data_IF_616529205063
#
_entry.id   IF_616529205063
#
_cell.length_a   1.000
_cell.length_b   1.000
_cell.length_c   1.000
_cell.angle_alpha   90.00
_cell.angle_beta   90.00
_cell.angle_gamma   90.00
#
_symmetry.space_group_name_H-M   'P 1'
#
loop_
_entity.id
_entity.type
_entity.pdbx_description
1 polymer ?
#
# COMPACT_ATOMS: atom_id res chain seq x y z
N UNK A 1 -25.36 7.11 23.12
CA UNK A 1 -25.49 6.72 22.29
C UNK A 1 -26.73 7.78 21.57
N UNK A 2 -26.66 9.08 21.04
CA UNK A 2 -27.42 9.80 20.44
C UNK A 2 -28.19 8.88 19.62
N UNK A 3 -29.70 9.59 20.43
CA UNK A 3 -30.62 8.48 19.68
C UNK A 3 -30.69 9.38 18.13
N UNK A 4 -30.46 8.62 17.02
CA UNK A 4 -30.86 8.42 15.53
C UNK A 4 -32.45 8.44 15.66
N UNK A 5 -33.23 9.03 15.74
CA UNK A 5 -34.82 9.04 15.77
C UNK A 5 -35.70 8.74 14.41
N UNK A 6 -34.16 9.36 12.89
CA UNK A 6 -35.33 9.02 11.99
C UNK A 6 -33.87 8.36 11.30
N UNK A 7 -34.75 7.40 9.99
CA UNK A 7 -33.82 6.78 9.00
C UNK A 7 -34.06 7.69 7.81
N UNK A 8 -33.62 8.11 7.04
CA UNK A 8 -33.49 8.91 6.11
C UNK A 8 -34.66 8.61 5.06
N UNK A 9 -35.20 9.19 4.55
CA UNK A 9 -36.19 8.89 3.64
C UNK A 9 -37.71 7.89 4.43
N UNK A 10 -37.63 8.32 5.48
CA UNK A 10 -39.05 7.67 6.33
C UNK A 10 -38.73 9.27 7.22
N UNK A 11 -40.22 8.74 7.61
CA UNK A 11 -41.18 10.05 8.47
C UNK A 11 -40.56 9.62 9.91
N UNK A 12 -40.42 10.32 10.83
CA UNK A 12 -40.00 10.22 12.44
C UNK A 12 -41.41 9.27 12.75
N UNK A 13 -42.74 9.67 12.12
CA UNK A 13 -43.36 8.39 13.01
C UNK A 13 -42.84 6.81 12.61
N UNK A 14 -42.60 6.77 10.89
CA UNK A 14 -42.96 5.59 10.57
C UNK A 14 -41.13 4.92 11.18
N UNK A 15 -40.18 5.83 10.89
CA UNK A 15 -38.97 5.30 11.64
C UNK A 15 -39.13 4.65 12.86
N UNK A 16 -39.75 5.70 13.91
CA UNK A 16 -39.78 5.33 15.59
C UNK A 16 -41.11 4.08 15.45
N UNK A 17 -41.82 3.69 14.62
CA UNK A 17 -42.86 2.83 14.62
C UNK A 17 -41.76 1.53 14.03
N UNK A 18 -41.10 1.59 13.27
CA UNK A 18 -40.23 0.46 12.45
C UNK A 18 -39.10 0.15 13.19
N UNK A 19 -38.44 0.88 14.24
CA UNK A 19 -37.53 1.23 15.71
C UNK A 19 -38.08 0.12 16.64
N UNK A 20 -39.27 0.15 17.16
CA UNK A 20 -39.93 0.22 17.91
C UNK A 20 -40.26 -1.62 17.90
N UNK A 21 -40.59 -2.23 16.23
CA UNK A 21 -40.59 -3.31 15.89
C UNK A 21 -39.54 -4.52 15.62
N UNK A 22 -38.59 -3.97 15.47
CA UNK A 22 -37.03 -4.40 15.53
C UNK A 22 -36.63 -4.40 17.09
N UNK A 23 -36.79 -3.35 17.92
CA UNK A 23 -36.53 -3.64 19.38
C UNK A 23 -37.45 -4.70 19.79
N UNK A 24 -38.37 -5.40 19.42
CA UNK A 24 -39.14 -6.34 19.92
C UNK A 24 -38.85 -7.45 19.60
N UNK A 25 -38.41 -8.01 18.40
CA UNK A 25 -37.56 -9.06 17.62
C UNK A 25 -36.21 -9.04 18.50
N UNK A 26 -35.57 -8.23 18.63
CA UNK A 26 -33.92 -8.00 19.39
C UNK A 26 -34.44 -8.60 20.53
N UNK A 27 -35.92 -8.46 21.48
CA UNK A 27 -35.70 -8.81 22.70
C UNK A 27 -36.03 -10.34 22.91
N UNK A 28 -36.80 -10.38 21.88
CA UNK A 28 -37.45 -12.16 21.52
C UNK A 28 -36.43 -12.86 21.36
N UNK A 29 -35.31 -12.42 20.21
CA UNK A 29 -34.05 -13.34 20.39
C UNK A 29 -32.83 -12.83 21.44
N UNK A 30 -32.99 -12.20 22.02
CA UNK A 30 -32.08 -11.90 23.04
C UNK A 30 -32.37 -12.85 24.20
N UNK A 31 -33.69 -13.01 24.50
CA UNK A 31 -34.13 -13.71 25.30
C UNK A 31 -34.10 -15.90 25.18
N UNK A 32 -33.88 -16.07 24.06
CA UNK A 32 -34.19 -16.66 23.26
C UNK A 32 -32.39 -17.41 22.99
N UNK A 33 -31.42 -16.64 23.43
CA UNK A 33 -29.92 -16.44 22.89
C UNK A 33 -29.09 -16.46 24.42
N UNK A 34 -29.81 -16.26 25.05
CA UNK A 34 -29.13 -15.69 26.92
C UNK A 34 -28.67 -16.82 27.37
N UNK A 35 -29.63 -18.24 27.25
CA UNK A 35 -28.79 -19.56 28.06
C UNK A 35 -28.08 -20.07 26.77
N UNK A 36 -27.56 -19.33 25.53
CA UNK A 36 -27.28 -20.59 24.60
C UNK A 36 -25.91 -20.21 23.89
N UNK A 37 -26.55 -18.85 23.40
CA UNK A 37 -24.79 -18.41 22.74
C UNK A 37 -24.59 -17.12 23.43
N UNK A 38 -24.94 -16.76 24.23
CA UNK A 38 -24.62 -15.29 24.69
C UNK A 38 -23.71 -15.81 25.73
N UNK A 39 -24.36 -17.36 26.71
CA UNK A 39 -23.45 -17.67 27.85
C UNK A 39 -22.31 -18.72 27.10
N UNK A 40 -22.28 -19.01 25.84
CA UNK A 40 -21.28 -19.87 25.37
C UNK A 40 -20.20 -18.55 25.14
N UNK A 41 -20.58 -17.06 24.39
CA UNK A 41 -19.42 -16.12 24.48
C UNK A 41 -18.71 -15.66 25.74
N UNK A 42 -19.62 -15.75 26.79
CA UNK A 42 -19.09 -15.21 27.94
C UNK A 42 -18.03 -15.97 28.59
N UNK A 43 -18.79 -17.13 28.18
CA UNK A 43 -17.80 -18.47 28.69
C UNK A 43 -16.48 -18.26 27.69
N UNK A 44 -16.45 -18.17 26.84
CA UNK A 44 -14.95 -18.08 26.05
C UNK A 44 -14.14 -16.96 26.08
N UNK A 45 -14.66 -16.09 27.13
CA UNK A 45 -14.08 -14.34 26.87
C UNK A 45 -13.51 -15.05 28.34
N UNK A 46 -14.09 -15.80 29.26
CA UNK A 46 -13.76 -16.55 30.77
C UNK A 46 -12.92 -17.35 30.13
N UNK A 47 -12.64 -18.19 29.56
CA UNK A 47 -11.36 -19.33 29.72
C UNK A 47 -9.94 -18.46 28.73
N UNK A 48 -10.34 -17.50 28.17
CA UNK A 48 -8.95 -16.37 26.93
C UNK A 48 -8.38 -15.71 28.94
N UNK A 49 -9.27 -15.36 30.04
CA UNK A 49 -9.20 -14.50 30.90
C UNK A 49 -8.11 -15.56 31.94
N UNK A 50 -8.67 -16.71 31.90
CA UNK A 50 -8.01 -17.66 33.17
C UNK A 50 -6.37 -18.37 32.12
N UNK A 51 -6.55 -18.15 30.80
CA UNK A 51 -5.41 -18.77 30.03
C UNK A 51 -3.88 -17.77 30.06
N UNK A 52 -4.62 -16.37 30.48
CA UNK A 52 -3.81 -14.75 30.12
C UNK A 52 -3.30 -14.80 31.82
N UNK A 53 -3.99 -15.10 32.71
CA UNK A 53 -3.98 -14.38 34.31
C UNK A 53 -2.16 -15.55 34.91
N UNK A 54 -1.72 -14.96 35.11
CA UNK A 54 -0.30 -15.33 35.53
C UNK A 54 -0.70 -15.70 37.05
N UNK A 55 -1.39 -15.65 37.55
CA UNK A 55 -1.70 -15.83 39.17
C UNK A 55 -2.52 -17.10 39.63
N UNK A 56 -2.83 -18.28 38.66
CA UNK A 56 -3.73 -19.20 38.67
C UNK A 56 -1.82 -20.07 38.46
N UNK A 57 -2.49 -21.65 39.33
CA UNK A 57 -1.66 -22.26 39.14
C UNK A 57 -2.30 -23.50 37.54
N UNK A 58 -0.90 -23.75 37.01
CA UNK A 58 -1.56 -24.89 35.72
C UNK A 58 -2.68 -25.80 36.19
N UNK A 59 -2.75 -26.63 37.47
CA UNK A 59 -3.51 -27.70 37.69
C UNK A 59 -5.14 -26.92 37.85
N UNK A 60 -5.06 -25.19 38.44
CA UNK A 60 -6.40 -24.44 38.55
C UNK A 60 -6.98 -23.77 37.44
N UNK A 61 -5.96 -23.30 36.36
CA UNK A 61 -5.88 -23.29 35.47
C UNK A 61 -6.81 -24.49 34.55
N UNK A 62 -6.29 -25.94 34.45
CA UNK A 62 -7.01 -27.09 33.56
C UNK A 62 -8.50 -27.06 34.36
N UNK A 63 -8.23 -27.34 35.46
CA UNK A 63 -9.55 -27.57 36.27
C UNK A 63 -10.70 -26.23 35.77
N UNK A 64 -10.77 -24.89 36.16
CA UNK A 64 -11.60 -23.90 35.81
C UNK A 64 -12.21 -23.74 34.24
N UNK A 65 -11.58 -24.32 33.50
CA UNK A 65 -11.87 -24.54 31.99
C UNK A 65 -12.24 -25.57 31.67
N UNK A 66 -12.01 -26.82 32.22
CA UNK A 66 -12.95 -27.85 32.29
C UNK A 66 -14.48 -27.93 32.76
N UNK A 67 -14.42 -27.09 34.08
CA UNK A 67 -16.15 -26.53 34.36
C UNK A 67 -16.54 -25.81 33.17
N UNK A 68 -15.92 -24.64 32.45
CA UNK A 68 -16.34 -23.78 31.53
C UNK A 68 -16.68 -24.13 30.17
N UNK A 69 -16.06 -25.44 30.24
CA UNK A 69 -16.19 -26.62 28.78
C UNK A 69 -17.27 -27.08 29.10
N UNK A 70 -17.49 -27.90 30.25
CA UNK A 70 -18.97 -28.87 30.87
C UNK A 70 -19.98 -27.83 30.36
N UNK A 71 -20.05 -26.52 31.12
CA UNK A 71 -21.20 -25.42 31.22
C UNK A 71 -21.72 -25.24 29.01
N UNK A 72 -19.96 -24.99 28.80
CA UNK A 72 -20.45 -24.87 26.90
C UNK A 72 -21.20 -25.90 26.11
N UNK A 73 -20.89 -27.33 26.53
CA UNK A 73 -21.80 -28.28 26.21
C UNK A 73 -23.16 -27.76 26.84
N UNK A 74 -23.37 -28.23 27.86
CA UNK A 74 -24.69 -27.66 28.13
C UNK A 74 -25.66 -26.70 26.89
N UNK A 75 -25.26 -25.09 27.62
CA UNK A 75 -25.76 -24.03 26.38
C UNK A 75 -25.51 -24.79 25.07
N UNK A 76 -24.77 -25.25 24.28
CA UNK A 76 -24.93 -26.06 23.36
C UNK A 76 -26.04 -26.71 22.42
N UNK A 77 -26.42 -27.46 23.79
CA UNK A 77 -27.70 -28.12 23.52
C UNK A 77 -29.00 -27.32 23.61
N UNK A 78 -28.63 -26.16 24.66
CA UNK A 78 -29.67 -25.36 24.10
C UNK A 78 -29.42 -24.61 22.67
N UNK A 79 -28.80 -24.37 22.43
CA UNK A 79 -28.65 -23.62 21.04
C UNK A 79 -29.06 -24.67 19.89
N UNK A 80 -29.19 -26.03 19.92
CA UNK A 80 -29.52 -26.79 18.64
C UNK A 80 -31.30 -26.62 18.91
N UNK A 81 -31.76 -26.69 19.88
CA UNK A 81 -33.21 -26.68 20.77
C UNK A 81 -34.05 -25.71 20.05
N UNK A 82 -33.44 -24.36 20.35
CA UNK A 82 -33.93 -23.09 19.87
C UNK A 82 -33.36 -22.54 18.33
N UNK A 83 -32.79 -23.71 17.52
CA UNK A 83 -32.23 -23.49 16.64
C UNK A 83 -33.27 -22.97 15.16
N UNK A 84 -34.71 -23.33 15.50
CA UNK A 84 -35.70 -23.24 14.90
C UNK A 84 -36.46 -21.91 14.51
N UNK A 85 -36.74 -21.61 15.84
CA UNK A 85 -37.34 -20.77 16.49
C UNK A 85 -36.28 -19.43 16.45
N UNK A 86 -35.23 -19.42 16.52
CA UNK A 86 -34.06 -18.25 16.18
C UNK A 86 -33.75 -18.18 14.46
N UNK A 87 -34.24 -19.03 13.93
CA UNK A 87 -33.99 -18.90 12.74
C UNK A 87 -35.42 -18.35 11.89
N UNK A 88 -36.50 -18.70 12.61
CA UNK A 88 -37.60 -18.13 12.13
C UNK A 88 -37.87 -16.14 12.22
N UNK A 89 -37.57 -16.13 13.72
CA UNK A 89 -37.95 -14.83 13.83
C UNK A 89 -36.50 -14.13 13.18
N UNK A 90 -35.39 -14.24 13.15
CA UNK A 90 -34.30 -13.69 12.34
C UNK A 90 -34.47 -13.61 10.87
N UNK A 91 -35.55 -14.23 10.44
CA UNK A 91 -36.04 -14.48 8.79
C UNK A 91 -37.00 -13.48 8.78
N UNK A 92 -38.18 -13.39 9.68
CA UNK A 92 -39.02 -12.42 9.51
C UNK A 92 -38.29 -10.74 9.81
N UNK A 93 -37.23 -10.79 11.33
CA UNK A 93 -37.04 -9.49 10.97
C UNK A 93 -35.75 -9.23 10.17
N UNK A 94 -34.99 -9.72 9.73
CA UNK A 94 -34.67 -9.24 8.15
C UNK A 94 -35.11 -8.95 7.01
N UNK A 95 -36.34 -9.78 6.78
CA UNK A 95 -37.43 -9.54 6.10
C UNK A 95 -38.15 -7.93 5.88
N UNK A 96 -38.78 -7.68 7.34
CA UNK A 96 -39.19 -6.47 7.84
C UNK A 96 -37.61 -5.38 7.29
N UNK A 97 -37.03 -5.65 8.11
CA UNK A 97 -35.69 -4.10 7.86
C UNK A 97 -35.22 -4.39 6.72
N UNK A 98 -35.06 -4.92 5.39
CA UNK A 98 -34.66 -4.93 3.83
C UNK A 98 -35.96 -4.49 3.27
N UNK A 99 -37.20 -4.59 3.17
CA UNK A 99 -38.46 -4.28 3.11
C UNK A 99 -38.35 -2.51 3.28
N UNK A 100 -38.11 -2.38 4.32
CA UNK A 100 -38.35 -0.86 5.10
C UNK A 100 -37.05 -0.15 4.46
N UNK A 101 -36.07 -0.20 4.53
CA UNK A 101 -35.05 0.39 4.08
C UNK A 101 -34.97 0.39 2.03
N UNK A 102 -35.75 -0.48 1.53
CA UNK A 102 -36.01 -0.56 0.44
C UNK A 102 -37.40 0.48 -0.22
N UNK A 103 -38.11 0.58 0.75
CA UNK A 103 -39.12 1.85 1.04
C UNK A 103 -39.03 3.35 0.91
N UNK A 104 -37.58 2.99 2.18
CA UNK A 104 -37.19 4.76 2.13
C UNK A 104 -35.49 5.22 1.23
N UNK A 105 -35.34 4.56 0.63
CA UNK A 105 -34.01 4.12 -0.50
C UNK A 105 -33.90 5.52 -1.15
N UNK A 106 -35.36 5.19 -1.76
CA UNK A 106 -35.98 6.51 -2.89
C UNK A 106 -35.66 7.81 -2.45
N UNK A 107 -36.39 8.18 -1.42
CA UNK A 107 -36.93 9.31 -0.81
C UNK A 107 -35.37 10.10 -0.36
N UNK A 108 -34.86 9.32 0.78
CA UNK A 108 -33.24 9.48 0.99
C UNK A 108 -32.38 9.91 -0.27
N UNK A 109 -32.55 9.21 -1.22
CA UNK A 109 -31.32 9.81 -2.86
C UNK A 109 -32.21 10.99 -3.00
N UNK A 110 -33.44 11.14 -3.58
CA UNK A 110 -33.83 12.49 -3.61
C UNK A 110 -33.56 13.64 -2.52
N UNK A 111 -33.74 13.49 -1.42
CA UNK A 111 -33.16 14.68 -0.46
C UNK A 111 -31.55 14.72 -0.50
N UNK A 112 -30.84 14.07 -0.65
CA UNK A 112 -29.24 14.46 -0.83
C UNK A 112 -29.11 14.97 -2.05
N UNK A 113 -29.86 13.88 -3.61
CA UNK A 113 -29.66 15.23 -4.45
C UNK A 113 -30.18 16.52 -4.21
N UNK A 114 -31.25 16.56 -4.08
CA UNK A 114 -31.48 18.33 -3.83
C UNK A 114 -31.10 19.07 -2.84
N UNK A 115 -30.45 18.44 -2.02
CA UNK A 115 -29.40 19.46 -1.25
C UNK A 115 -28.00 18.83 -1.86
N UNK A 116 -27.74 18.49 -2.15
CA UNK A 116 -26.44 18.74 -3.24
C UNK A 116 -26.27 19.72 -4.45
N UNK A 117 -27.70 19.48 -5.08
CA UNK A 117 -27.68 20.74 -6.16
C UNK A 117 -28.15 22.01 -5.34
N UNK A 118 -28.79 22.24 -4.32
CA UNK A 118 -28.67 23.35 -3.65
C UNK A 118 -27.37 24.16 -3.09
N UNK A 119 -26.36 22.72 -2.33
CA UNK A 119 -25.28 23.64 -2.35
C UNK A 119 -24.34 23.86 -3.26
N UNK A 120 -24.61 23.10 -4.68
CA UNK A 120 -23.28 23.57 -5.96
C UNK A 120 -24.22 25.21 -6.08
N UNK A 121 -25.54 25.56 -6.28
CA UNK A 121 -26.07 26.90 -6.60
C UNK A 121 -25.29 27.79 -5.81
N UNK A 122 -25.86 27.94 -4.28
CA UNK A 122 -25.04 28.65 -3.03
C UNK A 122 -23.43 29.04 -3.35
N UNK A 123 -22.87 27.84 -3.76
CA UNK A 123 -21.40 27.76 -4.04
C UNK A 123 -21.14 28.72 -5.16
N UNK A 124 -21.63 28.67 -6.34
CA UNK A 124 -21.98 29.50 -7.61
C UNK A 124 -21.96 30.70 -7.09
N UNK A 125 -23.23 31.00 -6.60
CA UNK A 125 -23.78 32.49 -6.38
C UNK A 125 -22.84 33.08 -5.34
N UNK A 126 -22.16 32.60 -3.59
CA UNK A 126 -21.34 32.83 -3.35
C UNK A 126 -19.32 33.07 -4.50
N UNK A 127 -19.29 32.33 -5.08
CA UNK A 127 -18.04 32.72 -5.90
C UNK A 127 -18.42 34.13 -6.76
N UNK A 128 -19.13 34.09 -7.72
CA UNK A 128 -19.92 35.01 -8.22
C UNK A 128 -19.58 36.89 -7.57
N UNK A 129 -20.12 36.83 -6.41
CA UNK A 129 -20.29 37.48 -5.52
C UNK A 129 -19.11 37.80 -5.02
N UNK A 130 -18.10 36.93 -4.35
CA UNK A 130 -16.12 37.17 -4.29
C UNK A 130 -15.97 37.36 -5.55
N UNK A 131 -16.20 37.57 -6.97
CA UNK A 131 -15.96 37.59 -8.34
C UNK A 131 -16.11 39.68 -8.04
N UNK A 132 -17.59 39.67 -7.61
CA UNK A 132 -17.87 40.65 -8.14
C UNK A 132 -17.35 41.66 -7.39
N UNK A 133 -16.83 41.63 -5.72
CA UNK A 133 -16.31 42.03 -4.82
C UNK A 133 -15.02 42.48 -5.41
N UNK A 134 -14.87 41.87 -6.10
CA UNK A 134 -12.83 41.84 -6.12
C UNK A 134 -12.71 42.27 -7.48
N UNK A 135 -13.45 42.31 -8.20
CA UNK A 135 -13.61 43.69 -9.12
C UNK A 135 -13.91 44.40 -9.63
N UNK A 136 -14.79 44.72 -8.04
CA UNK A 136 -14.93 46.51 -7.67
C UNK A 136 -13.80 46.52 -6.93
N UNK A 137 -13.19 45.98 -6.53
CA UNK A 137 -12.10 46.33 -5.38
C UNK A 137 -10.94 46.75 -6.39
N UNK A 138 -10.52 46.19 -7.33
CA UNK A 138 -9.26 46.13 -8.31
C UNK A 138 -9.81 47.22 -9.57
N UNK A 139 -11.08 47.95 -9.40
CA UNK A 139 -10.73 48.86 -10.22
C UNK A 139 -10.68 50.10 -9.14
N UNK A 140 -10.95 50.28 -7.89
CA UNK A 140 -10.37 51.32 -6.64
C UNK A 140 -8.69 51.08 -6.85
N UNK A 141 -8.00 50.05 -6.90
CA UNK A 141 -6.88 49.82 -6.91
C UNK A 141 -6.08 50.73 -8.01
N UNK A 142 -6.97 50.04 -9.79
CA UNK A 142 -6.09 50.59 -11.03
C UNK A 142 -6.77 52.48 -10.84
N UNK A 143 -7.63 52.72 -10.20
CA UNK A 143 -7.67 54.30 -10.16
C UNK A 143 -6.73 55.07 -9.29
N UNK A 144 -5.77 54.12 -8.28
CA UNK A 144 -4.54 54.78 -8.05
C UNK A 144 -3.57 54.53 -8.42
N UNK A 145 -3.31 53.70 -9.57
CA UNK A 145 -2.29 53.97 -10.35
C UNK A 145 -1.27 55.06 -10.46
N UNK A 146 -0.30 55.26 -10.37
CA UNK A 146 0.25 56.30 -10.88
C UNK A 146 1.11 56.70 -12.01
N UNK A 147 0.64 57.75 -12.67
CA UNK A 147 0.93 58.07 -14.03
C UNK A 147 1.95 58.58 -14.52
N UNK A 148 2.90 58.68 -13.28
CA UNK A 148 4.60 58.89 -13.72
C UNK A 148 5.41 58.14 -12.61
N UNK A 149 6.41 57.28 -13.75
CA UNK A 149 6.78 56.07 -12.41
C UNK A 149 7.73 56.29 -11.81
N UNK A 150 7.99 57.61 -11.84
CA UNK A 150 9.30 57.91 -11.15
C UNK A 150 9.08 58.24 -9.48
N UNK A 151 7.96 58.39 -9.48
CA UNK A 151 7.36 58.25 -7.68
C UNK A 151 7.17 57.16 -7.55
N UNK A 152 9.02 56.38 -6.85
CA UNK A 152 8.96 54.69 -5.91
C UNK A 152 7.83 55.01 -5.21
N UNK A 153 7.55 56.03 -4.70
CA UNK A 153 6.94 55.67 -3.17
C UNK A 153 5.43 55.15 -3.97
N UNK A 154 4.60 55.93 -4.50
CA UNK A 154 3.47 55.95 -5.12
C UNK A 154 3.36 54.57 -5.83
N UNK A 155 4.66 54.32 -6.54
CA UNK A 155 4.54 52.63 -7.11
C UNK A 155 4.56 51.78 -6.74
N UNK A 156 5.21 51.86 -5.49
CA UNK A 156 5.42 50.69 -4.05
C UNK A 156 4.55 50.60 -3.51
N UNK A 157 3.13 51.46 -3.31
CA UNK A 157 1.95 51.71 -2.53
C UNK A 157 0.93 50.86 -3.77
N UNK A 158 0.76 51.21 -4.79
CA UNK A 158 0.15 50.84 -5.96
C UNK A 158 0.57 49.22 -5.86
N UNK A 159 1.62 48.67 -5.85
CA UNK A 159 1.98 47.19 -6.19
C UNK A 159 1.61 46.63 -4.63
N UNK A 160 2.10 46.81 -3.83
CA UNK A 160 1.60 46.33 -2.46
C UNK A 160 0.29 46.32 -2.23
N UNK A 161 -0.51 46.73 -2.72
CA UNK A 161 -1.93 47.47 -2.59
C UNK A 161 -2.55 45.66 -3.44
N UNK A 162 -2.24 45.65 -5.08
CA UNK A 162 -2.31 44.88 -5.79
C UNK A 162 -2.16 43.54 -5.43
N UNK A 163 -0.81 42.91 -4.99
CA UNK A 163 -0.50 41.88 -4.08
C UNK A 163 -1.77 41.82 -2.95
N UNK A 164 -2.08 42.57 -2.17
CA UNK A 164 -2.22 42.10 -1.18
C UNK A 164 -3.96 41.99 -1.50
N UNK A 165 -4.54 42.71 -2.73
CA UNK A 165 -5.88 42.37 -2.56
C UNK A 165 -6.15 40.90 -3.80
N UNK A 166 -4.77 40.87 -4.40
CA UNK A 166 -5.11 39.43 -5.09
C UNK A 166 -4.82 38.50 -4.01
N UNK A 167 -3.79 38.45 -2.66
CA UNK A 167 -3.77 37.85 -1.48
C UNK A 167 -5.30 37.43 -0.87
N UNK A 168 -5.59 38.36 -0.97
CA UNK A 168 -7.24 38.46 -0.26
C UNK A 168 -8.38 37.92 -1.03
N UNK A 169 -8.61 37.60 -2.96
CA UNK A 169 -9.22 37.25 -3.55
C UNK A 169 -8.83 36.06 -3.10
N UNK A 170 -7.58 35.29 -3.65
CA UNK A 170 -7.39 33.75 -3.34
C UNK A 170 -7.59 33.37 -1.61
N UNK A 171 -8.00 34.32 -1.17
CA UNK A 171 -8.04 33.46 0.13
C UNK A 171 -9.09 33.30 0.54
N UNK A 172 -10.08 34.29 0.09
CA UNK A 172 -11.42 34.46 0.06
C UNK A 172 -12.34 32.97 -0.70
N UNK A 173 -11.50 33.02 -2.18
CA UNK A 173 -12.29 31.64 -2.83
C UNK A 173 -11.72 30.04 -2.61
N UNK A 174 -10.27 30.41 -1.58
CA UNK A 174 -10.02 28.97 -0.91
C UNK A 174 -10.72 28.73 0.34
N UNK A 175 -11.26 29.70 1.36
CA UNK A 175 -12.12 29.54 2.33
C UNK A 175 -13.76 28.94 1.49
N UNK A 176 -13.99 29.48 1.04
CA UNK A 176 -15.27 28.86 -0.02
C UNK A 176 -15.43 28.08 -0.33
N UNK A 177 -14.20 27.53 -1.31
CA UNK A 177 -13.91 26.11 -2.01
C UNK A 177 -13.65 25.34 -0.51
N UNK A 178 -13.22 25.55 0.41
CA UNK A 178 -13.07 24.82 1.82
C UNK A 178 -14.64 24.05 2.50
N UNK A 179 -15.39 25.54 2.38
CA UNK A 179 -16.55 25.30 3.24
C UNK A 179 -17.73 24.57 2.07
N UNK A 180 -17.59 24.59 0.73
CA UNK A 180 -18.25 23.67 -0.39
C UNK A 180 -18.15 22.40 0.22
N UNK A 181 -16.32 21.79 -0.28
CA UNK A 181 -16.35 20.69 -0.03
C UNK A 181 -16.79 20.14 1.33
N UNK A 182 -16.78 20.84 2.54
CA UNK A 182 -17.15 20.28 3.96
C UNK A 182 -18.73 19.73 3.78
N UNK A 183 -19.50 20.91 2.78
CA UNK A 183 -20.98 21.03 3.21
C UNK A 183 -21.29 19.57 2.05
N UNK A 184 -20.45 19.13 1.06
CA UNK A 184 -20.54 17.94 0.15
C UNK A 184 -20.49 16.23 1.20
N UNK A 185 -19.38 16.99 2.16
CA UNK A 185 -18.98 15.82 2.94
C UNK A 185 -19.23 15.60 3.80
N UNK A 186 -20.43 16.56 4.22
CA UNK A 186 -21.62 16.22 5.42
C UNK A 186 -22.71 15.30 4.63
N UNK A 187 -23.39 15.04 3.51
CA UNK A 187 -23.85 14.64 2.84
C UNK A 187 -23.10 12.87 2.23
N UNK A 188 -21.82 12.96 1.94
CA UNK A 188 -21.22 11.58 2.03
C UNK A 188 -21.16 11.33 3.33
N UNK A 189 -20.76 11.91 4.11
CA UNK A 189 -20.96 11.00 5.64
C UNK A 189 -21.95 10.19 5.88
N UNK A 190 -23.55 11.49 5.93
CA UNK A 190 -24.90 11.03 5.92
C UNK A 190 -24.90 9.77 5.30
N UNK A 191 -24.56 9.82 4.02
CA UNK A 191 -25.27 8.41 2.86
C UNK A 191 -24.38 7.37 3.53
N UNK A 192 -23.19 7.67 3.65
CA UNK A 192 -22.44 6.19 4.65
C UNK A 192 -23.12 5.44 5.60
N UNK A 193 -23.16 6.72 6.73
CA UNK A 193 -24.09 6.22 8.00
C UNK A 193 -25.58 5.91 8.19
N UNK A 194 -25.72 6.27 7.09
CA UNK A 194 -27.57 5.03 6.32
C UNK A 194 -27.11 3.87 6.09
N UNK A 195 -26.25 3.97 5.54
CA UNK A 195 -25.71 2.69 4.82
C UNK A 195 -25.56 1.56 5.99
N UNK A 196 -24.26 2.23 7.33
CA UNK A 196 -24.22 1.41 8.29
C UNK A 196 -25.09 1.11 9.01
N UNK A 197 -26.31 2.06 9.49
CA UNK A 197 -27.10 1.63 10.27
C UNK A 197 -28.05 0.29 9.77
N UNK A 198 -28.47 0.28 8.65
CA UNK A 198 -29.23 -0.89 8.32
C UNK A 198 -28.04 -1.62 8.40
N UNK A 199 -27.13 -1.51 8.05
CA UNK A 199 -26.04 -3.54 7.93
C UNK A 199 -26.21 -3.48 9.85
N UNK A 200 -25.97 -2.47 10.51
CA UNK A 200 -25.62 -2.39 12.53
C UNK A 200 -26.95 -3.16 12.81
N UNK A 201 -28.11 -3.34 11.96
CA UNK A 201 -29.45 -3.41 12.21
C UNK A 201 -29.12 -4.92 11.94
N UNK A 202 -28.80 -5.30 10.62
CA UNK A 202 -28.91 -6.67 10.34
C UNK A 202 -28.01 -7.51 11.08
N UNK A 203 -26.94 -7.17 11.29
CA UNK A 203 -25.92 -7.54 12.30
C UNK A 203 -26.08 -7.94 13.30
N UNK A 204 -27.28 -7.23 14.29
CA UNK A 204 -27.51 -7.49 15.63
C UNK A 204 -28.78 -8.21 15.27
N UNK A 205 -29.46 -8.55 14.35
CA UNK A 205 -30.51 -9.62 14.79
C UNK A 205 -29.95 -10.61 14.12
N UNK A 206 -28.73 -10.39 13.48
CA UNK A 206 -27.89 -11.99 13.49
C UNK A 206 -27.01 -12.65 14.43
N UNK A 207 -26.82 -11.69 15.38
CA UNK A 207 -25.75 -12.00 16.48
C UNK A 207 -24.46 -11.53 15.89
N UNK A 208 -24.35 -10.72 15.43
CA UNK A 208 -22.95 -9.82 14.87
C UNK A 208 -22.60 -10.55 13.58
N UNK A 209 -23.12 -11.51 13.10
CA UNK A 209 -22.61 -12.38 11.78
C UNK A 209 -23.29 -11.38 10.35
N UNK A 210 -22.50 -10.90 9.66
CA UNK A 210 -23.22 -10.22 8.49
C UNK A 210 -22.80 -11.46 7.23
N UNK A 211 -23.83 -11.66 6.23
CA UNK A 211 -23.41 -12.44 4.95
C UNK A 211 -22.15 -12.14 4.45
N UNK A 212 -21.75 -13.26 3.53
CA UNK A 212 -20.43 -12.85 2.82
C UNK A 212 -21.33 -11.80 1.26
N UNK A 213 -22.27 -11.81 0.95
CA UNK A 213 -22.54 -10.34 -0.04
C UNK A 213 -22.97 -9.17 1.15
N UNK A 214 -23.35 -8.77 2.55
CA UNK A 214 -23.34 -7.96 2.80
C UNK A 214 -21.97 -7.72 3.26
N UNK A 215 -20.88 -8.79 3.85
CA UNK A 215 -19.60 -7.85 3.78
C UNK A 215 -18.78 -7.23 2.44
N UNK A 216 -18.89 -7.87 1.56
CA UNK A 216 -18.52 -7.43 -0.08
C UNK A 216 -19.16 -5.93 0.10
N UNK A 217 -20.72 -5.79 0.06
CA UNK A 217 -21.38 -4.84 -0.03
C UNK A 217 -20.56 -3.76 0.90
N UNK A 218 -20.43 -4.07 2.09
CA UNK A 218 -20.09 -3.07 3.02
C UNK A 218 -17.88 -2.63 2.55
N UNK A 219 -17.66 -3.65 2.01
CA UNK A 219 -16.10 -3.56 1.76
C UNK A 219 -16.28 -2.19 0.07
N UNK A 220 -17.07 -2.42 -0.37
CA UNK A 220 -17.49 -1.93 -1.43
C UNK A 220 -17.71 -0.56 -1.19
N UNK A 221 -18.73 0.14 -0.11
CA UNK A 221 -19.08 0.98 0.30
C UNK A 221 -18.07 1.92 0.93
N UNK A 222 -17.47 1.25 2.11
CA UNK A 222 -16.31 1.62 2.64
C UNK A 222 -15.12 2.30 1.77
N UNK A 223 -14.97 1.10 0.31
CA UNK A 223 -13.87 1.83 -0.37
C UNK A 223 -14.33 3.18 -1.30
N UNK A 224 -15.75 3.12 -1.43
CA UNK A 224 -16.08 4.70 -2.31
C UNK A 224 -16.46 6.01 -1.08
N UNK A 225 -16.50 4.97 -0.20
CA UNK A 225 -16.16 6.18 0.96
C UNK A 225 -15.54 7.47 1.12
N UNK A 226 -14.32 5.68 1.11
CA UNK A 226 -12.50 6.59 1.70
C UNK A 226 -11.90 7.12 0.24
N UNK A 227 -12.60 6.87 -0.97
CA UNK A 227 -11.80 7.23 -2.06
C UNK A 227 -11.60 8.79 -2.49
N UNK A 228 -10.68 9.31 -2.53
CA UNK A 228 -10.26 10.54 -2.61
C UNK A 228 -9.37 10.19 -3.70
N UNK A 229 -9.35 11.01 -5.18
CA UNK A 229 -8.78 11.20 -6.61
C UNK A 229 -6.98 11.60 -5.56
N UNK A 230 -7.01 12.88 -5.66
CA UNK A 230 -5.71 12.86 -4.78
C UNK A 230 -4.74 11.81 -4.01
N UNK A 231 -5.61 11.38 -3.03
CA UNK A 231 -4.76 10.15 -2.02
C UNK A 231 -4.76 8.69 -3.37
N UNK A 232 -5.40 8.92 -3.90
CA UNK A 232 -5.36 7.68 -4.72
C UNK A 232 -4.04 7.82 -6.09
N UNK A 233 -4.06 9.06 -6.84
CA UNK A 233 -2.58 9.58 -7.51
C UNK A 233 -1.36 9.27 -6.77
N UNK A 234 -1.32 9.71 -5.73
CA UNK A 234 -0.46 9.93 -4.99
C UNK A 234 0.09 8.56 -4.49
N UNK A 235 -0.70 7.65 -4.03
CA UNK A 235 -0.94 5.68 -3.31
C UNK A 235 -0.21 5.41 -4.57
N UNK A 236 -0.17 5.66 -5.53
CA UNK A 236 -0.56 4.35 -7.15
C UNK A 236 0.29 5.19 -8.26
N UNK A 237 1.24 6.33 -7.70
CA UNK A 237 2.09 7.21 -8.32
C UNK A 237 2.64 6.16 -9.56
N UNK A 238 3.72 6.03 -8.98
CA UNK A 238 4.71 4.92 -9.19
C UNK A 238 3.94 3.67 -10.73
N UNK A 239 3.00 3.19 -10.01
CA UNK A 239 2.46 2.32 -10.60
C UNK A 239 1.81 3.03 -12.07
N UNK A 240 1.30 4.08 -11.83
CA UNK A 240 1.06 5.40 -12.83
C UNK A 240 1.95 5.77 -14.19
N UNK A 241 2.72 5.94 -13.33
CA UNK A 241 4.06 6.24 -14.12
C UNK A 241 4.50 5.16 -15.46
N UNK A 242 4.39 3.78 -14.67
CA UNK A 242 5.17 2.76 -14.93
C UNK A 242 4.24 2.60 -16.14
N UNK A 243 3.32 2.55 -15.80
CA UNK A 243 1.73 2.66 -16.91
C UNK A 243 2.08 3.49 -18.09
N UNK A 244 1.74 4.46 -17.90
CA UNK A 244 2.15 5.64 -18.64
C UNK A 244 3.54 5.79 -19.80
N UNK A 245 4.53 4.80 -19.30
CA UNK A 245 6.18 4.36 -19.66
C UNK A 245 6.04 3.52 -20.39
N UNK A 246 5.01 2.29 -20.51
CA UNK A 246 4.83 0.95 -20.97
C UNK A 246 3.93 1.32 -22.38
N UNK A 247 2.57 2.39 -22.01
CA UNK A 247 2.29 2.75 -23.32
C UNK A 247 2.97 3.87 -24.26
N UNK A 248 3.98 4.56 -24.01
CA UNK A 248 4.84 5.37 -24.66
C UNK A 248 5.86 4.46 -25.24
N UNK A 249 5.90 3.21 -24.62
CA UNK A 249 7.32 2.38 -25.35
C UNK A 249 6.35 1.67 -25.90
N UNK A 250 5.32 0.98 -26.01
CA UNK A 250 4.56 0.28 -27.21
C UNK A 250 4.08 0.96 -27.94
N UNK A 251 3.84 2.47 -28.06
CA UNK A 251 2.97 3.50 -29.32
C UNK A 251 4.85 3.54 -30.32
N UNK A 252 5.96 3.81 -29.38
CA UNK A 252 6.91 4.18 -30.59
C UNK A 252 8.05 2.92 -31.13
N UNK A 253 7.87 1.54 -30.23
CA UNK A 253 8.47 0.38 -31.04
C UNK A 253 7.49 -1.08 -30.44
N UNK A 254 5.95 -1.35 -31.41
CA UNK A 254 5.35 -2.13 -31.06
C UNK A 254 5.67 -3.52 -31.15
N UNK A 255 7.41 -3.74 -31.14
CA UNK A 255 7.85 -5.05 -31.61
C UNK A 255 8.28 -5.14 -29.85
N UNK A 256 8.04 -4.76 -28.91
CA UNK A 256 9.01 -4.47 -27.41
C UNK A 256 7.61 -5.55 -26.91
N UNK A 257 6.50 -6.02 -27.41
CA UNK A 257 5.65 -6.65 -26.87
C UNK A 257 5.34 -8.14 -27.55
N UNK A 258 7.02 -8.36 -28.54
CA UNK A 258 6.47 -9.79 -29.49
C UNK A 258 7.29 -10.42 -28.37
N UNK A 259 6.60 -11.79 -28.19
CA UNK A 259 7.20 -12.93 -27.34
C UNK A 259 8.23 -13.14 -27.58
N UNK A 260 9.30 -12.79 -28.71
CA UNK A 260 10.74 -12.68 -28.67
C UNK A 260 11.07 -11.35 -27.62
N UNK A 261 10.42 -10.69 -28.10
CA UNK A 261 11.78 -9.57 -27.35
C UNK A 261 11.01 -9.16 -25.68
N UNK A 262 9.71 -9.97 -25.81
CA UNK A 262 9.63 -10.31 -23.88
C UNK A 262 10.37 -11.48 -23.08
N UNK A 263 10.70 -12.65 -23.93
CA UNK A 263 11.77 -13.28 -23.68
C UNK A 263 13.30 -13.34 -23.70
N UNK A 264 13.19 -11.97 -24.17
CA UNK A 264 14.64 -11.31 -24.20
C UNK A 264 14.69 -10.42 -23.07
N UNK A 265 13.82 -9.49 -22.37
CA UNK A 265 13.60 -8.89 -21.36
C UNK A 265 13.70 -9.48 -20.47
N UNK A 266 13.06 -11.00 -20.24
CA UNK A 266 12.90 -11.69 -19.25
C UNK A 266 14.25 -12.13 -19.03
N UNK A 267 14.98 -13.08 -19.41
CA UNK A 267 16.14 -13.47 -19.95
C UNK A 267 16.98 -12.36 -18.97
N UNK A 268 16.90 -10.59 -19.60
CA UNK A 268 17.94 -10.15 -19.02
C UNK A 268 17.47 -9.19 -17.83
N UNK A 269 16.05 -9.70 -17.25
CA UNK A 269 16.13 -8.87 -16.05
C UNK A 269 15.86 -10.21 -14.70
N UNK A 270 15.69 -11.10 -15.60
CA UNK A 270 16.17 -12.79 -14.41
C UNK A 270 16.93 -12.46 -13.40
N UNK A 271 18.23 -11.54 -13.67
CA UNK A 271 19.26 -12.18 -13.49
C UNK A 271 19.46 -10.95 -12.40
N UNK A 272 18.74 -10.24 -12.44
CA UNK A 272 18.80 -8.59 -11.47
C UNK A 272 17.76 -8.92 -10.48
N UNK A 273 17.01 -10.26 -10.52
CA UNK A 273 16.39 -10.41 -9.40
C UNK A 273 16.70 -10.40 -8.05
N UNK A 274 18.10 -11.49 -8.15
CA UNK A 274 18.98 -11.91 -7.22
C UNK A 274 19.36 -11.12 -6.08
N UNK A 275 19.93 -10.23 -7.13
CA UNK A 275 20.94 -8.85 -6.11
C UNK A 275 19.65 -8.07 -5.81
N UNK A 276 18.60 -7.76 -6.35
CA UNK A 276 17.11 -7.36 -5.95
C UNK A 276 16.83 -7.65 -4.41
N UNK A 277 16.86 -9.08 -4.14
CA UNK A 277 16.65 -10.30 -3.29
C UNK A 277 17.71 -10.19 -2.15
N UNK A 278 18.91 -9.62 -2.45
CA UNK A 278 19.69 -9.01 -1.84
C UNK A 278 20.00 -7.69 -1.03
N UNK A 279 19.51 -6.91 -1.35
CA UNK A 279 19.17 -5.20 -1.01
C UNK A 279 17.71 -5.36 -0.14
N UNK A 280 17.26 -6.24 -0.76
CA UNK A 280 15.66 -5.75 -0.11
C UNK A 280 15.49 -6.33 1.24
N UNK A 281 16.36 -6.65 1.77
CA UNK A 281 16.60 -6.68 3.39
C UNK A 281 17.39 -5.66 4.30
N UNK A 282 18.11 -4.49 3.32
CA UNK A 282 18.57 -3.27 4.13
C UNK A 282 17.43 -2.44 3.81
N UNK A 283 16.30 -2.30 2.40
CA UNK A 283 15.29 -2.06 2.22
C UNK A 283 14.67 -2.03 3.36
N UNK A 284 14.05 -3.14 4.00
CA UNK A 284 13.28 -3.55 5.09
C UNK A 284 13.58 -2.48 6.39
N UNK A 285 14.85 -2.35 6.46
CA UNK A 285 15.67 -1.52 7.94
C UNK A 285 15.55 -0.36 7.63
N UNK A 286 14.94 0.00 6.95
CA UNK A 286 14.87 1.33 6.05
C UNK A 286 16.35 2.40 6.19
N UNK A 287 16.95 0.89 5.50
CA UNK A 287 18.21 1.32 4.94
C UNK A 287 18.04 1.20 3.42
N UNK A 288 18.90 1.80 2.26
CA UNK A 288 18.85 1.74 1.14
C UNK A 288 20.78 1.35 0.62
N UNK A 289 20.61 1.03 -0.35
CA UNK A 289 21.75 0.72 -1.30
C UNK A 289 21.75 0.32 -2.19
N UNK A 290 23.07 1.72 -2.97
CA UNK A 290 22.78 1.97 -4.48
C UNK A 290 23.68 1.33 -4.99
N UNK A 291 24.67 0.85 -4.36
CA UNK A 291 26.39 0.08 -4.26
C UNK A 291 26.37 -0.96 -5.34
N UNK A 292 25.16 -1.71 -5.09
CA UNK A 292 25.12 -3.22 -6.09
C UNK A 292 25.01 -3.16 -7.05
N UNK A 293 24.95 -2.26 -7.70
CA UNK A 293 25.34 -2.49 -9.05
C UNK A 293 26.99 -2.34 -9.63
N UNK A 294 27.76 -1.74 -9.01
CA UNK A 294 28.80 -1.88 -8.74
C UNK A 294 29.62 -2.83 -8.42
N UNK A 295 28.96 -3.05 -7.31
CA UNK A 295 29.43 -4.80 -6.30
C UNK A 295 29.21 -5.66 -7.44
N UNK A 296 28.57 -6.22 -8.30
CA UNK A 296 28.19 -7.29 -9.52
C UNK A 296 29.15 -6.40 -10.63
N UNK A 297 29.34 -5.08 -10.69
CA UNK A 297 30.93 -4.86 -11.93
C UNK A 297 31.79 -5.62 -11.20
N UNK A 298 32.30 -5.43 -9.85
CA UNK A 298 33.52 -5.83 -9.50
C UNK A 298 33.78 -7.50 -9.11
N UNK A 299 32.86 -7.99 -8.67
CA UNK A 299 32.22 -9.58 -8.55
C UNK A 299 32.73 -10.04 -10.21
N UNK A 300 31.94 -9.57 -11.20
CA UNK A 300 32.18 -9.69 -12.32
C UNK A 300 33.89 -9.82 -13.18
N UNK A 301 34.25 -8.32 -12.74
CA UNK A 301 35.49 -8.58 -13.26
C UNK A 301 36.75 -9.58 -12.47
N UNK A 302 36.51 -9.17 -11.22
CA UNK A 302 37.20 -10.61 -10.12
C UNK A 302 37.26 -12.23 -11.04
N UNK A 303 36.26 -12.29 -11.47
CA UNK A 303 35.90 -13.86 -11.95
C UNK A 303 35.91 -13.92 -13.35
N UNK A 304 35.55 -12.64 -14.39
CA UNK A 304 36.86 -12.41 -15.70
C UNK A 304 38.35 -12.38 -15.57
N UNK A 305 38.86 -11.88 -14.04
CA UNK A 305 40.36 -12.01 -14.24
C UNK A 305 40.68 -13.05 -13.91
N UNK A 306 39.89 -14.41 -13.13
CA UNK A 306 40.35 -15.92 -12.81
C UNK A 306 40.11 -16.56 -13.88
N UNK A 307 38.82 -16.31 -14.54
CA UNK A 307 38.84 -17.29 -15.52
C UNK A 307 39.26 -17.12 -17.50
N UNK A 308 39.69 -15.86 -17.28
CA UNK A 308 40.67 -15.67 -18.45
C UNK A 308 41.58 -15.42 -18.49
N UNK A 309 42.59 -16.75 -19.45
CA UNK A 309 43.53 -17.28 -18.94
C UNK A 309 44.82 -16.50 -19.67
N UNK A 310 44.38 -15.39 -20.67
CA UNK A 310 45.04 -14.40 -21.54
C UNK A 310 44.79 -13.04 -20.55
N UNK A 311 44.36 -12.59 -19.21
CA UNK A 311 44.17 -11.53 -18.76
C UNK A 311 45.39 -10.36 -18.34
N UNK A 312 45.86 -9.52 -18.85
CA UNK A 312 46.39 -8.39 -18.81
C UNK A 312 45.64 -7.42 -17.93
N UNK A 313 44.68 -7.92 -16.89
CA UNK A 313 44.26 -7.12 -16.21
C UNK A 313 44.84 -7.20 -14.99
N UNK A 314 45.02 -6.15 -13.68
CA UNK A 314 45.90 -6.15 -12.54
C UNK A 314 44.92 -5.45 -11.57
N UNK A 315 44.43 -5.87 -10.74
CA UNK A 315 43.96 -5.95 -9.21
C UNK A 315 44.94 -5.33 -7.94
N UNK A 316 44.85 -4.33 -8.06
CA UNK A 316 46.02 -4.05 -7.00
C UNK A 316 47.10 -4.59 -6.95
N UNK A 317 47.64 -4.75 -8.02
CA UNK A 317 48.98 -5.26 -8.53
C UNK A 317 49.04 -6.36 -8.49
N UNK A 318 47.75 -7.26 -8.43
CA UNK A 318 47.75 -9.04 -8.41
C UNK A 318 47.52 -9.84 -9.40
N UNK A 319 48.11 -10.31 -10.08
CA UNK A 319 47.81 -11.15 -11.88
C UNK A 319 47.39 -12.29 -11.36
N UNK A 320 45.70 -12.77 -11.19
CA UNK A 320 44.72 -14.32 -11.11
C UNK A 320 45.35 -15.15 -12.26
N UNK A 321 45.49 -15.07 -13.24
CA UNK A 321 45.69 -15.85 -14.60
C UNK A 321 46.60 -17.23 -13.85
N UNK A 322 47.76 -17.18 -13.34
CA UNK A 322 47.70 -18.49 -12.69
C UNK A 322 46.95 -19.44 -11.88
N UNK A 323 46.00 -18.85 -11.87
CA UNK A 323 44.89 -19.57 -10.82
C UNK A 323 43.92 -20.14 -12.07
N UNK A 324 43.92 -20.22 -13.23
CA UNK A 324 43.54 -21.15 -14.13
C UNK A 324 43.99 -22.22 -14.38
N UNK A 325 45.26 -22.15 -14.44
CA UNK A 325 46.23 -23.30 -14.36
C UNK A 325 45.97 -24.14 -13.44
N UNK A 326 45.71 -24.18 -12.24
CA UNK A 326 44.88 -25.30 -11.39
C UNK A 326 43.66 -25.76 -11.63
N UNK A 327 43.15 -25.45 -13.09
CA UNK A 327 41.99 -26.50 -12.92
C UNK A 327 40.99 -25.45 -12.57
N UNK A 328 39.73 -26.18 -13.80
CA UNK A 328 38.74 -24.89 -13.78
C UNK A 328 37.59 -25.25 -12.73
N UNK A 329 37.91 -26.39 -12.27
CA UNK A 329 36.67 -26.08 -11.10
C UNK A 329 37.51 -25.42 -9.53
N UNK A 330 38.92 -25.92 -9.34
CA UNK A 330 39.47 -24.71 -8.44
C UNK A 330 39.11 -23.23 -8.68
N UNK A 331 39.23 -22.96 -10.28
CA UNK A 331 39.18 -21.57 -10.66
C UNK A 331 37.93 -20.83 -10.54
N UNK A 332 36.59 -21.86 -10.35
CA UNK A 332 35.18 -21.13 -10.50
C UNK A 332 35.68 -21.28 -8.90
N UNK A 333 35.48 -21.86 -8.24
CA UNK A 333 35.07 -21.51 -6.75
C UNK A 333 36.35 -20.46 -6.22
N UNK A 334 37.50 -20.23 -6.53
CA UNK A 334 38.29 -19.57 -5.78
C UNK A 334 37.35 -17.89 -6.61
N UNK A 335 37.29 -17.77 -7.48
CA UNK A 335 36.41 -16.52 -8.19
C UNK A 335 35.02 -16.11 -7.61
N UNK A 336 34.27 -17.27 -7.13
CA UNK A 336 32.80 -17.39 -6.47
C UNK A 336 33.04 -16.79 -5.01
N UNK A 337 34.40 -17.32 -4.69
CA UNK A 337 34.35 -17.03 -3.18
C UNK A 337 35.19 -15.71 -2.71
N UNK A 338 36.36 -15.23 -4.30
CA UNK A 338 36.82 -13.96 -3.60
C UNK A 338 35.90 -13.09 -4.05
N UNK A 339 34.93 -13.18 -5.50
CA UNK A 339 33.62 -11.99 -5.26
C UNK A 339 33.09 -11.82 -4.55
N UNK A 340 32.50 -12.67 -3.19
CA UNK A 340 31.81 -13.08 -1.78
C UNK A 340 32.64 -12.44 -0.93
N UNK A 341 33.86 -12.18 -0.83
CA UNK A 341 34.58 -11.61 0.35
C UNK A 341 34.88 -9.84 -0.33
N UNK A 342 35.57 -9.50 -1.46
CA UNK A 342 35.60 -8.29 -2.03
C UNK A 342 33.91 -7.52 -1.87
N UNK A 343 33.51 -8.08 -2.30
CA UNK A 343 31.46 -7.27 -2.11
C UNK A 343 31.38 -7.27 -0.64
N UNK A 344 31.69 -8.61 0.32
CA UNK A 344 31.27 -8.19 1.82
C UNK A 344 32.44 -7.25 1.92
N UNK A 345 33.59 -7.46 1.82
CA UNK A 345 34.33 -6.21 2.34
C UNK A 345 33.93 -4.30 2.25
N UNK A 346 33.59 -4.50 1.06
CA UNK A 346 32.64 -2.83 0.48
C UNK A 346 31.24 -3.03 1.30
N UNK A 347 30.78 -4.40 1.38
CA UNK A 347 29.29 -3.76 1.92
C UNK A 347 29.61 -3.04 3.34
N UNK A 348 30.57 -3.83 3.97
CA UNK A 348 31.00 -4.01 5.70
C UNK A 348 31.51 -2.62 6.05
N UNK A 349 32.21 -2.31 5.33
CA UNK A 349 33.11 -0.44 4.95
C UNK A 349 31.74 0.08 5.10
N UNK A 350 30.90 0.40 4.00
CA UNK A 350 29.44 1.59 4.10
C UNK A 350 28.91 0.87 5.09
N UNK A 351 28.77 -0.03 5.76
CA UNK A 351 27.89 -0.54 6.99
C UNK A 351 28.39 0.38 8.46
N UNK A 352 29.97 -0.26 8.50
CA UNK A 352 30.27 0.52 9.26
C UNK A 352 30.46 2.07 8.95
N UNK A 353 30.95 2.74 8.25
CA UNK A 353 30.73 4.29 8.03
C UNK A 353 29.35 4.42 8.54
N UNK A 354 28.05 4.35 7.92
CA UNK A 354 27.10 4.41 8.65
C UNK A 354 26.29 4.09 9.70
N UNK A 355 27.09 3.45 10.79
CA UNK A 355 26.99 2.51 12.01
C UNK A 355 27.89 3.86 13.00
N UNK A 356 28.89 3.66 12.64
CA UNK A 356 30.41 4.55 13.40
C UNK A 356 29.82 6.05 13.41
N UNK A 357 29.57 6.89 12.52
CA UNK A 357 29.30 7.87 11.79
C UNK A 357 28.53 8.57 11.52
N UNK A 358 27.55 7.67 11.99
CA UNK A 358 25.50 8.28 11.62
C UNK A 358 25.60 8.98 10.31
N UNK A 359 26.58 8.68 9.26
CA UNK A 359 26.18 9.29 7.64
C UNK A 359 24.88 8.15 7.49
N UNK A 360 24.41 8.48 6.61
CA UNK A 360 22.75 8.31 6.11
C UNK A 360 22.90 7.29 4.87
N UNK A 361 22.72 5.97 4.86
CA UNK A 361 22.96 5.15 4.10
C UNK A 361 23.01 5.64 2.92
N UNK A 362 22.24 6.52 2.11
CA UNK A 362 22.34 6.90 1.25
C UNK A 362 23.34 7.93 0.74
N UNK A 363 24.30 8.07 1.16
CA UNK A 363 25.53 8.75 1.18
C UNK A 363 26.55 7.41 1.12
N UNK A 364 26.69 7.01 2.22
CA UNK A 364 27.49 6.27 2.06
C UNK A 364 27.70 5.42 1.40
N UNK A 365 26.57 4.89 0.58
CA UNK A 365 26.83 3.76 -0.58
C UNK A 365 26.63 4.28 -1.98
N UNK A 366 26.27 5.78 -1.93
CA UNK A 366 26.48 6.48 -2.58
C UNK A 366 28.46 6.66 -3.08
N UNK A 367 29.07 7.29 -1.79
CA UNK A 367 30.63 6.84 -1.91
C UNK A 367 31.10 5.50 -2.28
N UNK A 368 30.21 4.79 -1.63
CA UNK A 368 30.99 3.48 -2.01
C UNK A 368 30.85 2.89 -3.49
N UNK A 369 29.96 3.39 -3.99
CA UNK A 369 29.78 2.56 -5.51
C UNK A 369 30.59 3.45 -6.65
N UNK A 370 31.17 4.91 -6.15
CA UNK A 370 32.39 5.47 -6.60
C UNK A 370 33.93 5.13 -6.35
N UNK A 371 33.88 4.46 -5.28
CA UNK A 371 35.11 3.83 -4.96
C UNK A 371 35.24 2.48 -5.52
N UNK A 372 34.32 1.87 -5.44
CA UNK A 372 34.22 0.53 -6.29
C UNK A 372 34.28 0.46 -8.23
N UNK A 373 33.48 1.92 -8.32
CA UNK A 373 33.90 2.31 -10.03
C UNK A 373 35.10 2.40 -9.95
N UNK A 374 36.37 3.45 -8.96
CA UNK A 374 37.33 4.01 -9.42
C UNK A 374 38.38 2.89 -9.46
N UNK A 375 38.29 2.11 -8.82
CA UNK A 375 39.09 0.62 -8.86
C UNK A 375 38.72 -0.22 -9.67
N UNK A 376 37.62 -0.53 -10.25
CA UNK A 376 37.11 -1.27 -11.47
C UNK A 376 38.13 -0.60 -12.44
N UNK A 377 37.90 0.82 -12.54
CA UNK A 377 38.58 1.45 -14.18
C UNK A 377 40.05 1.55 -14.07
N UNK A 378 40.70 1.74 -12.53
CA UNK A 378 42.35 1.59 -12.31
C UNK A 378 42.77 -0.35 -13.02
N UNK A 379 41.81 -1.15 -12.16
CA UNK A 379 42.09 -2.55 -12.31
C UNK A 379 42.53 -2.78 -14.17
N UNK A 380 41.24 -2.25 -14.57
CA UNK A 380 40.97 -2.63 -16.45
C UNK A 380 42.13 -1.27 -17.42
N UNK A 381 42.28 -0.79 -16.83
CA UNK A 381 42.98 0.70 -17.04
C UNK A 381 41.94 1.33 -18.14
N UNK A 382 40.15 0.79 -18.14
CA UNK A 382 39.80 1.02 -19.07
C UNK A 382 39.43 0.64 -20.29
N UNK A 383 40.28 -0.37 -20.46
CA UNK A 383 40.09 -1.65 -21.72
C UNK A 383 39.45 -2.69 -21.12
N UNK A 384 38.58 -3.30 -21.94
CA UNK A 384 38.02 -4.72 -22.26
C UNK A 384 38.75 -5.53 -21.94
N UNK A 385 38.43 -6.49 -20.22
CA UNK A 385 39.03 -7.61 -19.80
C UNK A 385 39.08 -9.01 -20.58
N UNK A 386 38.83 -8.83 -21.87
CA UNK A 386 38.99 -9.85 -23.09
C UNK A 386 37.42 -11.10 -22.38
N UNK A 387 37.39 -11.95 -23.28
CA UNK A 387 36.50 -13.35 -23.04
C UNK A 387 37.03 -14.28 -22.11
N UNK A 388 36.15 -14.81 -20.92
CA UNK A 388 36.47 -15.88 -20.49
C UNK A 388 36.34 -16.87 -21.49
N UNK A 389 37.27 -18.28 -21.10
CA UNK A 389 37.73 -19.62 -21.07
C UNK A 389 36.25 -20.11 -21.98
N UNK A 390 36.43 -20.96 -23.24
CA UNK A 390 35.45 -21.37 -23.43
C UNK A 390 35.25 -22.52 -22.71
N UNK A 391 35.92 -23.12 -21.98
CA UNK A 391 35.23 -24.34 -20.91
C UNK A 391 34.57 -23.55 -20.12
N UNK A 392 35.16 -22.51 -19.17
CA UNK A 392 34.01 -21.44 -18.42
C UNK A 392 32.91 -21.30 -19.02
N UNK A 393 33.13 -20.58 -20.10
CA UNK A 393 31.43 -20.30 -21.13
C UNK A 393 30.61 -21.27 -20.84
N UNK A 394 30.86 -22.72 -21.54
CA UNK A 394 30.00 -23.91 -21.18
C UNK A 394 29.97 -24.08 -19.95
N UNK A 395 30.35 -23.91 -19.15
CA UNK A 395 29.65 -24.15 -17.80
C UNK A 395 28.69 -22.81 -17.70
N UNK A 396 28.85 -22.00 -17.76
CA UNK A 396 28.10 -20.37 -17.40
C UNK A 396 26.23 -20.95 -18.71
N UNK A 397 26.81 -21.51 -19.87
CA UNK A 397 25.70 -21.91 -20.35
C UNK A 397 25.09 -23.18 -19.78
N UNK A 398 25.74 -23.78 -19.08
CA UNK A 398 24.76 -24.93 -18.61
C UNK A 398 24.17 -24.80 -16.81
N UNK A 399 24.58 -23.97 -16.38
CA UNK A 399 24.05 -23.05 -15.45
C UNK A 399 22.92 -22.53 -15.73
N UNK A 400 22.77 -21.65 -16.31
CA UNK A 400 21.61 -21.51 -17.40
C UNK A 400 21.31 -19.65 -17.73
N UNK A 401 22.61 -19.10 -17.84
CA UNK A 401 22.38 -17.82 -19.01
C UNK A 401 22.20 -18.12 -20.62
N UNK A 402 22.42 -19.37 -21.19
CA UNK A 402 21.24 -19.44 -22.17
C UNK A 402 20.74 -20.78 -22.07
N UNK A 403 20.72 -21.47 -21.58
CA UNK A 403 19.79 -22.67 -21.18
C UNK A 403 18.29 -21.93 -21.33
N UNK A 404 17.56 -22.19 -22.65
CA UNK A 404 16.15 -22.27 -22.38
C UNK A 404 15.63 -23.37 -22.50
N UNK A 405 14.65 -23.61 -21.80
CA UNK A 405 13.48 -24.98 -22.22
C UNK A 405 12.31 -24.77 -23.20
N UNK A 406 12.16 -24.74 -24.20
CA UNK A 406 11.29 -24.33 -25.01
C UNK A 406 10.85 -23.08 -25.43
N UNK A 407 12.28 -22.48 -25.43
CA UNK A 407 12.14 -20.58 -25.41
C UNK A 407 12.37 -19.87 -24.44
N UNK A 408 11.66 -20.56 -23.70
CA UNK A 408 12.10 -19.90 -21.95
C UNK A 408 13.52 -19.85 -20.99
N UNK A 409 13.11 -18.71 -20.70
CA UNK A 409 14.80 -18.63 -19.81
C UNK A 409 14.54 -19.47 -18.31
N UNK A 410 15.98 -20.53 -18.11
CA UNK A 410 16.00 -21.20 -16.76
C UNK A 410 16.26 -20.89 -15.77
N UNK A 411 16.82 -19.30 -15.93
CA UNK A 411 17.59 -18.39 -14.83
C UNK A 411 16.30 -17.84 -14.38
N UNK A 412 15.16 -17.59 -14.78
CA UNK A 412 13.76 -17.09 -14.58
C UNK A 412 13.42 -18.01 -13.37
N UNK A 413 13.28 -18.99 -13.67
CA UNK A 413 12.89 -20.68 -12.25
C UNK A 413 13.63 -20.44 -11.24
N UNK A 414 15.35 -20.29 -11.44
CA UNK A 414 15.58 -20.10 -10.54
C UNK A 414 15.13 -18.62 -9.75
N UNK A 415 14.89 -17.89 -10.19
CA UNK A 415 14.87 -16.75 -9.54
C UNK A 415 13.73 -16.62 -8.52
N UNK A 416 12.40 -17.46 -9.76
CA UNK A 416 11.23 -17.64 -9.53
C UNK A 416 11.42 -18.22 -7.83
N UNK A 417 12.27 -19.40 -7.75
CA UNK A 417 12.54 -20.43 -6.49
C UNK A 417 13.02 -19.54 -5.34
N UNK A 418 14.08 -19.00 -5.93
CA UNK A 418 14.68 -17.94 -4.61
C UNK A 418 13.45 -16.98 -3.97
N UNK A 419 13.16 -16.22 -4.86
CA UNK A 419 11.83 -15.62 -4.11
C UNK A 419 10.67 -15.83 -3.90
N UNK A 420 10.15 -17.35 -3.71
CA UNK A 420 9.63 -18.51 -2.76
C UNK A 420 10.41 -18.53 -1.35
N UNK A 421 11.36 -18.95 -1.29
CA UNK A 421 12.39 -19.22 -0.44
C UNK A 421 12.73 -17.74 0.41
N UNK A 422 13.17 -16.73 0.08
CA UNK A 422 12.99 -15.73 0.69
C UNK A 422 11.49 -14.95 1.26
N UNK A 423 10.50 -15.00 0.74
CA UNK A 423 9.38 -14.67 0.85
C UNK A 423 8.67 -15.74 2.08
N UNK A 424 8.89 -16.98 2.06
CA UNK A 424 9.14 -17.97 3.49
C UNK A 424 9.72 -17.32 4.36
N UNK A 425 11.21 -16.89 4.35
CA UNK A 425 11.83 -16.61 5.16
C UNK A 425 11.30 -15.62 6.35
N UNK A 426 10.84 -14.42 5.29
CA UNK A 426 10.32 -12.89 5.62
C UNK A 426 9.04 -13.04 5.82
N UNK A 427 8.46 -14.02 6.08
CA UNK A 427 6.81 -14.42 6.45
C UNK A 427 6.85 -15.00 7.86
#
# INVERSE_FOLDING_TARGET
>A
MESIKVIAGASEQESSAFLNSIAGYDSQLSNLRADGVTKIENLNVEILKIKRNKNYSKEDKESLIAKDKEQIKAASEVVKANKAQVAEIQGEAVRVTKEFYKKAAPAAKEDWANRIAKIKEEHANKVAEIVAQNQKAMAEIEAIKPADNNDEAAVTLYENKLKTQKSFFNQARFEENTQYKAKLQVIKNEKHAHFLQQYHLLASIRNGRNTPVELVEAKVENYLYQFDPKNFFIKNGLYLVLLLFMIICVSLAPNVLSINSIMLILKNFSYKVFYALGVAGLILLAGTDLSVGRMVTLGTLITCMILNPNTSTMFFGLNFSNIYKAGLGVALIVALLLSVIFCTLFSAIAGFFSAKFKIHPFISTLATQLVIWGICVVATKAVKTGSISSAAAQVSMMIGQTRSFNGFPIIFIYAAITILIVSFLWN
#
